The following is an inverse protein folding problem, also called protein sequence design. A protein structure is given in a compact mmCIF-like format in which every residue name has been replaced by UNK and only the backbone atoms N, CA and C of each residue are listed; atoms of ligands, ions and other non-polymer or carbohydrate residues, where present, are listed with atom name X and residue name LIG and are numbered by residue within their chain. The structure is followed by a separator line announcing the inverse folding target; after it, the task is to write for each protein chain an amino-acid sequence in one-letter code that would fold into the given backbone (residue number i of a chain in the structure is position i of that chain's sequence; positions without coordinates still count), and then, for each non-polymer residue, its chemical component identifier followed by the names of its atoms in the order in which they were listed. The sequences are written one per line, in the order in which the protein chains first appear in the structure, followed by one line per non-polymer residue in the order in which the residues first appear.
data_IF_944783748229
#
_entry.id   IF_944783748229
#
_cell.length_a   1.000
_cell.length_b   1.000
_cell.length_c   1.000
_cell.angle_alpha   90.00
_cell.angle_beta   90.00
_cell.angle_gamma   90.00
#
_symmetry.space_group_name_H-M   'P 1'
#
loop_
_entity.id
_entity.type
_entity.pdbx_description
1 polymer ?
#
# COMPACT_ATOMS: atom_id res chain seq x y z
N UNK A 1 -9.23 3.92 -14.70
CA UNK A 1 -8.70 4.81 -13.90
C UNK A 1 -9.26 4.78 -12.81
N UNK A 2 -8.83 4.59 -11.63
CA UNK A 2 -9.72 5.36 -10.32
C UNK A 2 -9.92 6.43 -10.05
N UNK A 3 -10.62 7.24 -10.04
CA UNK A 3 -10.84 9.06 -9.85
C UNK A 3 -11.05 8.57 -7.92
N UNK A 4 -11.73 7.83 -7.27
CA UNK A 4 -11.67 8.40 -6.42
C UNK A 4 -11.02 7.56 -5.28
N UNK A 5 -9.26 7.15 -5.96
CA UNK A 5 -8.46 6.72 -5.00
C UNK A 5 -7.50 7.88 -4.84
N UNK A 6 -7.85 7.69 -3.03
CA UNK A 6 -6.30 8.32 -2.17
C UNK A 6 -5.86 7.69 -1.63
N UNK A 7 -4.74 8.13 -1.01
CA UNK A 7 -4.18 7.67 -0.65
C UNK A 7 -3.73 8.94 0.69
N UNK A 8 -3.99 8.76 1.95
CA UNK A 8 -4.09 9.44 3.29
C UNK A 8 -2.66 9.53 3.84
N UNK A 9 -1.43 10.46 4.11
CA UNK A 9 -0.24 9.75 4.54
C UNK A 9 -0.72 10.48 6.53
N UNK A 10 0.36 9.57 7.40
CA UNK A 10 0.48 10.26 8.46
C UNK A 10 1.91 9.40 8.92
N UNK A 11 2.17 10.52 9.17
CA UNK A 11 4.09 10.18 9.47
C UNK A 11 4.04 10.28 11.31
N UNK A 12 5.21 9.75 11.64
CA UNK A 12 5.41 9.03 13.16
C UNK A 12 7.23 9.72 12.99
N UNK A 13 7.65 9.39 13.79
CA UNK A 13 9.28 9.29 14.25
C UNK A 13 9.82 8.09 13.46
N UNK A 14 9.22 6.67 13.46
CA UNK A 14 9.66 5.96 13.09
C UNK A 14 9.01 5.20 11.70
N UNK A 15 7.80 5.74 11.70
CA UNK A 15 6.49 5.05 10.98
C UNK A 15 6.06 5.73 10.03
N UNK A 16 5.29 4.95 8.68
CA UNK A 16 4.86 5.92 7.57
C UNK A 16 3.19 5.27 7.86
N UNK A 17 2.38 5.65 7.96
CA UNK A 17 1.07 4.86 7.72
C UNK A 17 0.28 5.68 6.66
N UNK A 18 -0.16 4.87 5.91
CA UNK A 18 -0.94 5.04 4.68
C UNK A 18 -2.50 4.59 4.39
N UNK A 19 -3.67 5.21 4.71
CA UNK A 19 -4.80 4.95 4.27
C UNK A 19 -4.99 5.13 2.85
N UNK A 20 -5.71 4.01 2.64
CA UNK A 20 -6.29 4.28 1.28
C UNK A 20 -7.46 4.24 1.23
N UNK A 21 -8.31 4.76 0.30
CA UNK A 21 -9.52 5.06 0.15
C UNK A 21 -9.61 4.75 -1.14
N UNK A 22 -11.08 4.51 -1.78
CA UNK A 22 -11.90 4.38 -2.76
C UNK A 22 -11.54 3.24 -3.27
N UNK A 23 -11.64 3.35 -4.79
CA UNK A 23 -11.17 2.17 -5.41
C UNK A 23 -9.87 1.49 -5.84
N UNK A 24 -9.31 0.89 -5.68
CA UNK A 24 -8.28 0.14 -6.13
C UNK A 24 -8.03 -0.77 -6.99
N UNK A 25 -7.49 -0.42 -8.45
CA UNK A 25 -6.96 -0.43 -9.45
C UNK A 25 -5.55 -0.55 -9.88
N UNK A 26 -5.18 -0.63 -11.14
CA UNK A 26 -3.96 -0.81 -11.64
C UNK A 26 -3.08 0.18 -11.64
N UNK A 27 -3.93 1.48 -11.80
CA UNK A 27 -3.23 2.87 -11.59
C UNK A 27 -3.30 3.25 -9.96
N UNK A 28 -4.35 2.77 -9.04
CA UNK A 28 -4.06 2.71 -7.87
C UNK A 28 -2.72 2.25 -7.66
N UNK A 29 -2.29 1.11 -7.87
CA UNK A 29 -1.06 0.15 -7.80
C UNK A 29 0.11 1.12 -7.37
N UNK A 30 0.18 1.29 -9.18
CA UNK A 30 0.96 2.12 -9.24
C UNK A 30 1.13 3.40 -8.37
N UNK A 31 0.52 3.99 -8.38
CA UNK A 31 0.16 5.44 -6.99
C UNK A 31 0.81 4.90 -5.93
N UNK A 32 0.05 3.98 -5.42
CA UNK A 32 0.72 3.24 -3.80
C UNK A 32 2.47 2.81 -3.84
N UNK A 33 3.01 2.35 -5.11
CA UNK A 33 4.43 1.86 -5.29
C UNK A 33 5.18 3.42 -5.57
N UNK A 34 4.50 3.97 -5.87
CA UNK A 34 5.17 5.35 -6.16
C UNK A 34 5.35 6.31 -4.64
N UNK A 35 4.29 6.26 -4.07
CA UNK A 35 4.55 6.67 -2.70
C UNK A 35 5.43 5.83 -2.04
N UNK A 36 5.46 4.84 -1.63
CA UNK A 36 6.09 3.90 -1.15
C UNK A 36 7.46 4.50 -1.66
N UNK A 37 7.90 4.32 -2.56
CA UNK A 37 9.27 4.60 -3.40
C UNK A 37 10.11 6.04 -2.90
N UNK A 38 8.93 6.63 -2.81
CA UNK A 38 9.22 8.37 -2.75
C UNK A 38 9.73 8.35 -1.29
N UNK A 39 8.58 7.87 -0.27
CA UNK A 39 8.73 8.04 0.98
C UNK A 39 9.11 7.33 1.54
N UNK A 40 8.88 6.05 1.99
CA UNK A 40 8.93 4.81 2.25
C UNK A 40 10.32 4.46 3.16
N UNK A 41 11.16 4.88 2.31
CA UNK A 41 13.06 4.71 2.77
C UNK A 41 13.13 5.33 4.25
N UNK A 42 12.56 5.87 4.70
CA UNK A 42 13.00 6.99 5.50
C UNK A 42 12.50 6.61 6.87
N UNK A 43 11.36 5.28 7.14
CA UNK A 43 10.87 5.28 7.91
C UNK A 43 11.17 4.01 8.44
N UNK A 44 10.96 3.18 9.57
CA UNK A 44 11.70 2.10 9.79
C UNK A 44 10.24 1.22 9.82
N UNK A 45 9.10 1.56 9.76
CA UNK A 45 7.72 0.83 9.34
C UNK A 45 6.79 1.01 8.75
N UNK A 46 6.48 0.57 8.03
CA UNK A 46 5.21 1.38 7.00
C UNK A 46 3.75 0.22 7.05
N UNK A 47 2.70 1.10 7.57
CA UNK A 47 1.55 0.47 7.42
C UNK A 47 0.59 1.02 6.69
N UNK A 48 -0.22 0.14 5.98
CA UNK A 48 -1.03 -0.19 5.07
C UNK A 48 -2.34 0.24 5.39
N UNK A 49 -3.47 1.26 5.82
CA UNK A 49 -4.74 0.61 6.40
C UNK A 49 -5.52 0.46 5.06
N UNK A 50 -6.07 -1.23 4.82
CA UNK A 50 -7.48 -0.99 3.77
C UNK A 50 -8.44 -1.26 3.95
N UNK A 51 -8.93 -0.05 5.03
CA UNK A 51 -10.52 -0.30 6.03
C UNK A 51 -11.43 0.38 5.17
N UNK A 52 -10.72 1.33 4.44
CA UNK A 52 -11.69 2.55 3.32
C UNK A 52 -11.55 1.93 1.92
N UNK A 53 -11.14 0.93 1.49
CA UNK A 53 -11.19 1.09 0.34
C UNK A 53 -12.55 -0.31 0.42
N UNK A 54 -13.39 0.55 -1.14
CA UNK A 54 -14.19 0.36 -1.64
C UNK A 54 -14.50 -1.28 -2.38
N UNK A 55 -13.29 -1.00 -3.60
CA UNK A 55 -13.53 -2.01 -4.51
C UNK A 55 -11.65 -2.29 -5.05
N UNK A 56 -11.25 -3.75 -5.25
CA UNK A 56 -10.32 -4.07 -5.27
C UNK A 56 -10.16 -5.36 -6.49
N UNK A 57 -9.77 -4.33 -7.71
CA UNK A 57 -9.46 -4.84 -8.86
C UNK A 57 -8.31 -5.94 -8.37
N UNK A 58 -8.99 -7.63 -9.41
CA UNK A 58 -7.33 -8.61 -9.01
C UNK A 58 -6.23 -7.91 -9.91
N UNK A 59 -6.31 -7.14 -11.09
CA UNK A 59 -5.20 -6.57 -11.59
C UNK A 59 -4.73 -5.52 -10.92
N UNK A 60 -5.34 -4.86 -10.13
CA UNK A 60 -4.50 -3.78 -9.09
C UNK A 60 -3.69 -4.77 -8.14
N UNK A 61 -4.51 -5.74 -7.62
CA UNK A 61 -3.51 -6.12 -6.55
C UNK A 61 -2.61 -7.35 -7.38
N UNK A 62 -2.26 -7.68 -8.58
CA UNK A 62 -1.26 -8.19 -8.90
C UNK A 62 -0.25 -7.59 -9.16
N UNK A 63 -0.49 -6.15 -9.45
CA UNK A 63 0.60 -5.15 -10.03
C UNK A 63 1.48 -4.72 -8.86
N UNK A 64 0.34 -4.85 -7.45
CA UNK A 64 1.06 -4.25 -5.76
C UNK A 64 1.72 -5.37 -6.01
N UNK A 65 1.41 -6.95 -5.79
CA UNK A 65 2.29 -7.67 -5.80
C UNK A 65 3.89 -7.95 -5.92
N UNK A 66 3.66 -7.80 -7.33
CA UNK A 66 4.59 -8.18 -8.06
C UNK A 66 5.50 -7.26 -7.82
N UNK A 67 5.36 -5.70 -7.88
CA UNK A 67 6.37 -4.32 -7.54
C UNK A 67 6.42 -4.47 -5.84
N UNK A 68 6.30 -5.09 -5.00
CA UNK A 68 6.10 -5.36 -4.09
C UNK A 68 7.43 -6.30 -3.86
N UNK A 69 7.22 -7.09 -4.87
CA UNK A 69 8.19 -8.38 -4.13
C UNK A 69 9.99 -7.70 -4.67
N UNK A 70 10.19 -6.98 -5.29
CA UNK A 70 10.92 -6.42 -5.61
C UNK A 70 11.32 -5.32 -4.78
N UNK A 71 10.44 -4.41 -4.05
CA UNK A 71 10.29 -3.53 -3.42
C UNK A 71 11.06 -3.80 -2.42
N UNK A 72 10.91 -5.07 -1.65
CA UNK A 72 10.55 -5.38 -0.08
C UNK A 72 12.29 -5.19 0.55
N UNK A 73 13.18 -5.78 -0.58
CA UNK A 73 14.58 -5.17 0.46
C UNK A 73 15.08 -3.97 0.54
N UNK A 74 14.37 -3.25 0.19
CA UNK A 74 14.25 -1.48 0.41
C UNK A 74 14.05 -0.81 1.66
N UNK A 75 12.72 -1.99 2.21
CA UNK A 75 12.12 -1.29 3.40
C UNK A 75 12.10 -2.20 4.20
N UNK A 76 12.40 -2.16 5.88
CA UNK A 76 12.45 -2.85 6.96
C UNK A 76 11.22 -3.80 6.95
N UNK A 77 10.38 -2.83 6.89
CA UNK A 77 8.89 -3.66 7.32
C UNK A 77 7.45 -2.90 6.81
N UNK A 78 6.96 -3.83 6.03
CA UNK A 78 5.90 -3.09 5.84
C UNK A 78 4.19 -3.82 5.51
N UNK A 79 3.29 -3.59 6.54
CA UNK A 79 2.35 -4.20 6.87
C UNK A 79 0.79 -3.68 6.44
N UNK A 80 0.07 -4.32 5.78
CA UNK A 80 -1.34 -4.37 5.27
C UNK A 80 -2.03 -4.75 6.23
N UNK A 81 -3.19 -3.90 6.93
CA UNK A 81 -4.15 -4.32 8.06
C UNK A 81 -5.57 -3.54 7.29
N UNK A 82 -6.54 -4.13 8.33
CA UNK A 82 -7.53 -3.63 8.19
C UNK A 82 -9.10 -5.05 7.26
N UNK A 83 -9.74 -4.71 7.04
CA UNK A 83 -10.52 -5.62 6.46
C UNK A 83 -9.88 -6.70 5.32
N UNK A 84 -9.65 -6.33 4.92
CA UNK A 84 -9.05 -6.08 3.30
C UNK A 84 -7.45 -6.78 3.47
N UNK A 85 -6.99 -7.11 4.41
CA UNK A 85 -5.72 -7.29 4.39
C UNK A 85 -5.53 -8.45 3.78
N UNK A 86 -6.09 -9.36 3.99
CA UNK A 86 -5.60 -10.87 3.28
C UNK A 86 -5.63 -10.68 2.00
N UNK A 87 -6.59 -9.89 1.14
CA UNK A 87 -6.49 -9.93 0.12
C UNK A 87 -5.31 -9.60 -0.72
N UNK A 88 -4.64 -8.74 0.06
CA UNK A 88 -3.29 -8.46 -0.75
C UNK A 88 -1.95 -8.76 0.43
N UNK A 89 -2.46 -10.39 0.94
CA UNK A 89 -1.42 -11.15 0.92
C UNK A 89 -0.70 -10.23 2.51
N UNK A 90 -0.37 -10.20 3.53
CA UNK A 90 0.10 -9.74 4.80
C UNK A 90 0.78 -10.59 4.75
N UNK A 91 0.83 -11.74 4.56
CA UNK A 91 2.27 -12.22 4.85
C UNK A 91 3.61 -12.17 4.61
N UNK A 92 3.68 -11.17 4.38
CA UNK A 92 4.85 -10.77 3.58
C UNK A 92 5.70 -9.69 4.78
N UNK A 93 5.56 -10.24 5.86
CA UNK A 93 6.38 -9.75 6.62
C UNK A 93 7.63 -10.01 6.71
#
# INVERSE_FOLDING_TARGET
MALNFQILSFKTRDSLHLKLTGDFDGSSAYELIHTLTEHGKDFYEIFIDTNELKTIHPYGREVLQKRLDGLRKHFHGIKFFGINEAIFGTDYI
#
